data_IF_535127727573
#
_entry.id   IF_535127727573
#
_cell.length_a   1.000
_cell.length_b   1.000
_cell.length_c   1.000
_cell.angle_alpha   90.00
_cell.angle_beta   90.00
_cell.angle_gamma   90.00
#
_symmetry.space_group_name_H-M   'P 1'
#
loop_
_entity.id
_entity.type
_entity.pdbx_description
1 polymer ?
#
# COMPACT_ATOMS: atom_id res chain seq x y z
N UNK A 1 6.90 -64.93 -11.20
CA UNK A 1 5.83 -63.75 -11.01
C UNK A 1 5.31 -63.90 -12.88
N UNK A 2 3.99 -64.64 -12.65
CA UNK A 2 3.41 -64.42 -14.21
C UNK A 2 3.08 -62.86 -14.78
N UNK A 3 3.52 -62.60 -16.14
CA UNK A 3 3.69 -61.21 -16.62
C UNK A 3 2.78 -60.39 -16.21
N UNK A 4 1.68 -60.81 -16.53
CA UNK A 4 -0.01 -59.78 -16.11
C UNK A 4 0.41 -59.29 -14.53
N UNK A 5 1.01 -59.95 -13.76
CA UNK A 5 1.36 -59.21 -12.45
C UNK A 5 2.58 -58.26 -12.54
N UNK A 6 3.25 -58.30 -13.05
CA UNK A 6 4.52 -57.39 -13.58
C UNK A 6 4.03 -56.07 -14.30
N UNK A 7 2.63 -56.24 -15.42
CA UNK A 7 2.08 -54.93 -15.90
C UNK A 7 1.29 -54.49 -14.99
N UNK A 8 0.66 -55.05 -13.86
CA UNK A 8 -0.23 -53.83 -12.72
C UNK A 8 0.81 -53.29 -12.17
N UNK A 9 1.71 -53.56 -11.68
CA UNK A 9 2.73 -53.23 -10.45
C UNK A 9 3.15 -51.82 -11.16
N UNK A 10 3.58 -51.55 -12.60
CA UNK A 10 4.31 -51.17 -13.61
C UNK A 10 3.36 -49.67 -13.56
N UNK A 11 2.47 -50.27 -14.17
CA UNK A 11 1.12 -49.42 -14.17
C UNK A 11 0.43 -48.97 -13.02
N UNK A 12 0.76 -48.77 -11.89
CA UNK A 12 0.05 -48.63 -10.78
C UNK A 12 0.91 -47.63 -10.35
N UNK A 13 2.68 -47.77 -10.66
CA UNK A 13 3.60 -46.28 -10.41
C UNK A 13 3.43 -45.66 -10.68
N UNK A 14 4.01 -45.70 -12.36
CA UNK A 14 3.07 -44.64 -13.32
C UNK A 14 1.78 -44.07 -12.77
N UNK A 15 1.11 -44.56 -12.74
CA UNK A 15 -0.15 -43.96 -12.50
C UNK A 15 -0.01 -43.06 -11.13
N UNK A 16 0.17 -43.24 -9.36
CA UNK A 16 0.12 -43.07 -9.06
C UNK A 16 1.54 -41.55 -8.80
N UNK A 17 2.06 -41.28 -10.10
CA UNK A 17 3.08 -40.32 -10.75
C UNK A 17 2.38 -39.01 -11.07
N UNK A 18 1.41 -39.29 -11.46
CA UNK A 18 0.38 -38.30 -12.60
C UNK A 18 -0.78 -37.89 -12.33
N UNK A 19 -1.32 -39.08 -10.95
CA UNK A 19 -2.51 -37.70 -10.43
C UNK A 19 -2.45 -37.75 -8.94
N UNK A 20 -2.82 -36.57 -8.42
CA UNK A 20 -3.32 -36.59 -6.71
C UNK A 20 -2.83 -35.02 -6.48
N UNK A 21 -2.03 -34.31 -6.30
CA UNK A 21 -1.54 -33.04 -5.69
C UNK A 21 -2.03 -31.91 -6.53
N UNK A 22 -3.75 -32.06 -6.70
CA UNK A 22 -4.62 -30.96 -7.23
C UNK A 22 -4.49 -30.04 -6.27
N UNK A 23 -3.95 -28.53 -6.99
CA UNK A 23 -4.47 -27.29 -6.74
C UNK A 23 -3.47 -26.74 -5.46
N UNK A 24 -2.61 -26.02 -5.55
CA UNK A 24 -2.27 -24.56 -4.63
C UNK A 24 -3.28 -23.72 -5.11
N UNK A 25 -4.15 -24.04 -3.35
CA UNK A 25 -5.05 -22.71 -2.96
C UNK A 25 -4.21 -21.83 -2.46
N UNK A 26 -4.12 -20.84 -3.06
CA UNK A 26 -3.17 -20.25 -1.53
C UNK A 26 -3.56 -19.91 -0.25
N UNK A 27 -3.00 -20.84 0.65
CA UNK A 27 -3.29 -21.13 1.48
C UNK A 27 -2.98 -20.12 2.63
N UNK A 28 -3.73 -19.07 3.50
CA UNK A 28 -3.31 -18.57 4.41
C UNK A 28 -3.11 -19.66 5.42
N UNK A 29 -1.50 -19.88 6.15
CA UNK A 29 -1.24 -20.60 7.28
C UNK A 29 -1.84 -20.29 8.38
N UNK A 30 -2.64 -20.91 8.92
CA UNK A 30 -2.90 -20.52 10.42
C UNK A 30 -1.79 -21.07 11.49
N UNK A 31 -1.72 -20.38 12.60
CA UNK A 31 -0.51 -21.15 13.36
C UNK A 31 -1.32 -21.11 14.87
N UNK A 32 -1.64 -21.80 15.57
CA UNK A 32 -2.36 -21.66 17.26
C UNK A 32 -1.09 -21.56 18.14
N UNK A 33 -0.92 -20.51 18.81
CA UNK A 33 0.22 -19.89 19.20
C UNK A 33 -0.24 -19.20 20.65
N UNK A 34 0.18 -19.83 21.74
CA UNK A 34 -0.05 -19.09 23.39
C UNK A 34 0.97 -17.72 23.22
N UNK A 35 -0.28 -16.63 23.31
CA UNK A 35 0.22 -15.30 23.38
C UNK A 35 0.54 -15.38 24.69
N UNK A 36 1.44 -14.43 25.31
CA UNK A 36 1.73 -14.04 26.94
C UNK A 36 2.49 -12.47 26.48
N UNK A 37 2.32 -12.37 27.90
CA UNK A 37 3.06 -10.80 28.02
C UNK A 37 4.80 -11.10 27.98
N UNK A 38 5.39 -10.23 27.08
CA UNK A 38 7.36 -10.35 27.74
C UNK A 38 7.54 -9.16 27.65
N UNK A 39 8.57 -9.22 28.65
CA UNK A 39 9.24 -8.18 29.30
C UNK A 39 10.25 -7.95 28.11
N UNK A 40 11.13 -6.54 27.84
CA UNK A 40 11.55 -6.52 26.91
C UNK A 40 12.51 -5.97 27.31
N UNK A 41 13.90 -6.34 27.30
CA UNK A 41 15.07 -5.98 28.35
C UNK A 41 16.68 -5.40 26.92
N UNK A 42 16.92 -4.16 26.90
CA UNK A 42 17.44 -3.58 25.93
C UNK A 42 19.07 -3.29 26.91
N UNK A 43 19.95 -3.85 26.71
CA UNK A 43 21.13 -3.51 27.34
C UNK A 43 20.69 -3.24 28.99
N UNK A 44 20.21 -4.76 29.71
CA UNK A 44 19.86 -5.55 30.93
C UNK A 44 19.12 -4.50 31.36
N UNK A 45 18.46 -3.36 30.71
CA UNK A 45 17.46 -2.91 31.50
C UNK A 45 16.33 -2.73 30.97
N UNK A 46 15.13 -2.70 31.48
CA UNK A 46 13.50 -3.38 31.02
C UNK A 46 12.98 -1.52 30.35
N UNK A 47 12.80 -1.80 29.07
CA UNK A 47 12.28 -1.17 28.17
C UNK A 47 10.74 -1.26 28.24
N UNK A 48 10.35 -1.91 27.66
CA UNK A 48 8.81 -2.18 27.76
C UNK A 48 8.60 -4.05 28.31
N UNK A 49 6.96 -3.69 27.61
CA UNK A 49 6.16 -5.34 27.69
C UNK A 49 5.39 -5.04 26.53
N UNK A 50 5.34 -6.08 25.79
CA UNK A 50 4.75 -6.64 24.52
C UNK A 50 4.16 -8.16 24.37
N UNK A 51 2.97 -7.88 24.07
CA UNK A 51 2.04 -9.11 23.84
C UNK A 51 3.15 -9.96 22.59
N UNK A 52 3.57 -11.44 23.03
CA UNK A 52 4.53 -11.91 22.23
C UNK A 52 4.32 -13.54 22.24
N UNK A 53 4.66 -14.29 21.19
CA UNK A 53 4.72 -15.45 21.56
C UNK A 53 5.73 -16.30 20.69
N UNK A 54 5.61 -17.55 20.94
CA UNK A 54 6.76 -18.77 20.48
C UNK A 54 6.35 -20.02 19.43
N UNK A 55 7.20 -19.30 18.12
CA UNK A 55 6.85 -20.68 17.24
C UNK A 55 7.90 -20.93 16.51
N UNK A 56 8.02 -22.61 16.71
CA UNK A 56 9.24 -22.97 16.20
C UNK A 56 10.70 -23.00 16.61
N UNK A 57 10.64 -22.40 17.87
CA UNK A 57 11.91 -22.11 18.53
C UNK A 57 12.31 -20.45 18.50
N UNK A 58 11.40 -19.56 17.47
CA UNK A 58 11.60 -18.38 17.19
C UNK A 58 10.38 -17.23 18.28
N UNK A 59 10.79 -16.48 18.87
CA UNK A 59 10.22 -15.42 19.41
C UNK A 59 10.00 -14.61 18.73
N UNK A 60 8.59 -14.36 18.88
CA UNK A 60 7.63 -13.13 18.03
C UNK A 60 7.18 -11.92 18.81
N UNK A 61 7.42 -10.82 18.51
CA UNK A 61 7.12 -9.69 19.34
C UNK A 61 6.55 -8.82 18.27
N UNK A 62 5.85 -7.73 18.67
CA UNK A 62 5.36 -6.86 17.74
C UNK A 62 6.76 -5.60 17.09
N UNK A 63 6.58 -5.69 15.86
CA UNK A 63 7.96 -4.63 15.45
C UNK A 63 7.56 -3.21 16.29
N UNK A 64 6.47 -2.37 15.92
CA UNK A 64 5.71 -1.22 17.07
C UNK A 64 6.68 -1.45 18.42
N UNK A 65 6.09 -2.24 19.44
CA UNK A 65 6.75 -2.28 20.44
C UNK A 65 8.42 -2.18 20.48
N UNK A 66 9.02 -2.68 19.51
CA UNK A 66 10.38 -2.73 19.13
C UNK A 66 10.90 -1.41 18.93
N UNK A 67 10.66 -0.74 18.03
CA UNK A 67 10.68 0.16 17.38
C UNK A 67 10.43 1.62 18.73
N UNK A 68 9.17 1.24 19.31
CA UNK A 68 9.36 2.59 20.36
C UNK A 68 10.39 2.35 21.64
N UNK A 69 10.96 0.85 21.43
CA UNK A 69 12.16 1.62 22.18
C UNK A 69 13.25 1.64 21.99
N UNK A 70 13.40 1.71 20.92
CA UNK A 70 15.15 2.47 19.89
C UNK A 70 13.92 3.96 19.45
N UNK A 71 12.84 4.18 20.29
CA UNK A 71 12.46 5.88 19.77
C UNK A 71 12.13 5.99 18.05
N UNK A 72 12.30 4.77 17.71
CA UNK A 72 11.60 4.80 15.94
C UNK A 72 10.36 4.90 15.69
N UNK A 73 9.49 5.16 14.88
CA UNK A 73 8.40 5.34 14.69
C UNK A 73 8.39 4.22 13.54
N UNK A 74 7.23 2.95 13.56
CA UNK A 74 7.25 1.71 12.76
C UNK A 74 5.81 1.90 11.47
N UNK A 75 6.74 2.03 10.12
CA UNK A 75 5.12 1.91 9.38
C UNK A 75 5.36 1.13 8.18
N UNK A 76 4.13 1.02 7.62
CA UNK A 76 4.02 0.01 6.32
C UNK A 76 3.46 0.96 5.47
N UNK A 77 3.98 0.73 4.17
CA UNK A 77 3.92 1.22 2.69
C UNK A 77 4.03 0.12 2.16
N UNK A 78 3.13 0.06 1.04
CA UNK A 78 2.60 -1.00 0.55
C UNK A 78 2.85 -2.63 1.12
N UNK A 79 3.11 -3.52 0.35
CA UNK A 79 4.11 -4.65 0.96
C UNK A 79 5.83 -4.27 2.11
N UNK A 80 6.11 -3.17 2.41
CA UNK A 80 7.00 -2.94 2.98
C UNK A 80 7.28 -2.29 4.12
N UNK A 81 7.79 -3.10 5.15
CA UNK A 81 7.98 -2.08 6.74
C UNK A 81 8.94 -1.46 6.90
N UNK A 82 8.63 -0.36 7.51
CA UNK A 82 9.88 0.81 7.24
C UNK A 82 9.93 1.29 8.63
N UNK A 83 11.16 1.42 9.45
CA UNK A 83 11.52 1.36 10.55
C UNK A 83 12.20 2.75 11.11
N UNK A 84 11.73 4.26 11.36
CA UNK A 84 12.63 5.16 11.34
C UNK A 84 12.08 6.06 10.62
N UNK A 85 12.61 6.80 9.33
CA UNK A 85 12.25 7.55 8.65
C UNK A 85 11.35 6.59 7.28
N UNK A 86 10.10 7.50 7.24
CA UNK A 86 9.21 6.83 6.49
C UNK A 86 9.40 7.31 5.64
N UNK A 87 8.69 6.43 4.63
CA UNK A 87 9.18 7.22 2.69
C UNK A 87 8.19 8.39 3.08
N UNK A 88 8.68 9.42 2.04
CA UNK A 88 8.04 10.32 1.41
C UNK A 88 7.30 10.29 0.49
N UNK A 89 6.16 9.79 0.77
CA UNK A 89 5.35 9.32 -0.99
C UNK A 89 5.34 10.69 -1.66
N UNK A 90 6.02 11.40 -2.20
CA UNK A 90 5.95 12.57 -3.16
C UNK A 90 4.77 12.55 -3.82
N UNK A 91 3.52 12.65 -4.22
CA UNK A 91 2.54 12.66 -4.94
C UNK A 91 3.32 13.40 -5.93
N UNK A 92 3.33 13.03 -7.60
CA UNK A 92 3.37 13.67 -8.68
C UNK A 92 2.20 14.82 -8.96
N UNK A 93 2.39 15.56 -9.74
CA UNK A 93 1.76 16.63 -10.41
C UNK A 93 0.87 16.00 -11.30
N UNK A 94 0.89 14.80 -12.03
CA UNK A 94 -0.44 14.06 -12.68
C UNK A 94 -1.27 13.09 -11.80
N UNK A 95 -0.39 12.87 -10.55
CA UNK A 95 -1.29 12.63 -9.38
C UNK A 95 -1.69 13.20 -8.55
N UNK A 96 -1.41 14.73 -8.55
CA UNK A 96 -2.57 16.02 -7.77
C UNK A 96 -3.66 15.85 -8.93
N UNK A 97 -2.98 16.20 -10.21
CA UNK A 97 -4.60 16.17 -11.01
C UNK A 97 -5.35 15.25 -11.54
N UNK A 98 -5.01 13.90 -10.97
CA UNK A 98 -6.20 12.83 -11.34
C UNK A 98 -6.76 12.73 -10.01
N UNK A 99 -6.30 13.30 -8.46
CA UNK A 99 -6.73 13.22 -7.36
C UNK A 99 -8.23 14.41 -7.32
N UNK A 100 -7.58 15.66 -7.75
CA UNK A 100 -8.94 16.44 -7.89
C UNK A 100 -9.90 16.39 -9.02
N UNK A 101 -9.81 15.86 -10.28
CA UNK A 101 -10.29 15.43 -11.17
C UNK A 101 -11.41 14.35 -10.31
N UNK A 102 -10.71 13.30 -10.06
CA UNK A 102 -11.40 12.41 -9.38
C UNK A 102 -12.69 12.94 -7.94
N UNK A 103 -11.88 13.46 -6.77
CA UNK A 103 -12.66 14.34 -5.89
C UNK A 103 -14.23 15.47 -6.46
N UNK A 104 -13.76 16.30 -7.44
CA UNK A 104 -14.79 17.04 -7.82
C UNK A 104 -15.86 16.42 -9.60
N UNK A 105 -15.25 15.08 -9.60
CA UNK A 105 -16.39 14.39 -10.76
C UNK A 105 -15.64 14.98 -12.02
N UNK A 106 -14.89 15.38 -12.43
CA UNK A 106 -14.07 16.23 -13.48
C UNK A 106 -13.95 14.91 -14.23
N UNK A 107 -14.54 14.46 -15.42
CA UNK A 107 -14.40 13.38 -16.39
C UNK A 107 -13.19 13.98 -17.53
N UNK A 108 -12.55 13.12 -18.37
CA UNK A 108 -11.23 13.36 -19.05
C UNK A 108 -12.55 14.09 -20.11
N UNK A 109 -13.72 13.63 -20.74
CA UNK A 109 -14.54 14.63 -21.30
C UNK A 109 -15.11 15.72 -21.45
N UNK A 110 -15.14 16.24 -20.23
CA UNK A 110 -15.32 17.67 -19.81
C UNK A 110 -14.55 19.14 -20.65
N UNK A 111 -14.97 19.80 -20.36
CA UNK A 111 -14.58 21.45 -20.95
C UNK A 111 -13.33 21.98 -20.11
N UNK A 112 -13.25 20.91 -18.95
CA UNK A 112 -12.76 21.77 -17.93
C UNK A 112 -10.74 21.19 -17.60
N UNK A 113 -10.13 22.43 -18.36
CA UNK A 113 -8.75 21.84 -17.46
C UNK A 113 -8.54 21.78 -16.56
N UNK A 114 -7.31 21.04 -15.95
CA UNK A 114 -6.90 20.73 -14.57
C UNK A 114 -5.47 20.50 -14.68
N UNK A 115 -4.69 21.62 -14.33
CA UNK A 115 -3.10 21.35 -13.84
C UNK A 115 -2.72 22.25 -12.74
N UNK A 116 -1.49 21.94 -12.72
CA UNK A 116 -0.83 22.29 -11.33
C UNK A 116 -0.20 23.74 -12.09
N UNK A 117 -0.61 24.25 -11.30
CA UNK A 117 0.04 26.08 -11.67
C UNK A 117 1.70 26.28 -11.00
N UNK A 118 2.08 26.13 -9.63
CA UNK A 118 3.48 26.50 -9.06
C UNK A 118 2.89 25.62 -7.48
N UNK A 119 4.55 25.42 -7.30
CA UNK A 119 3.93 24.58 -5.99
C UNK A 119 4.42 25.44 -4.82
N UNK A 120 3.59 25.38 -3.70
CA UNK A 120 3.37 26.30 -2.29
C UNK A 120 4.06 25.70 -1.34
N UNK A 121 5.44 25.45 -0.84
CA UNK A 121 5.59 24.52 0.38
C UNK A 121 5.40 23.13 -0.14
N UNK A 122 4.79 22.19 1.09
CA UNK A 122 4.72 20.80 0.99
C UNK A 122 3.06 20.80 -0.41
N UNK A 123 2.83 22.32 -0.59
CA UNK A 123 1.67 21.32 -1.75
C UNK A 123 2.05 22.01 -2.78
N UNK A 124 0.97 21.32 -4.11
CA UNK A 124 0.71 21.78 -5.15
C UNK A 124 -0.68 22.61 -5.23
N UNK A 125 -0.68 23.73 -6.14
CA UNK A 125 -1.73 24.48 -6.52
C UNK A 125 -1.98 24.26 -7.39
N UNK A 126 -3.37 23.46 -7.94
CA UNK A 126 -3.76 22.93 -8.89
C UNK A 126 -5.22 23.67 -9.15
N UNK A 127 -5.22 24.57 -10.16
CA UNK A 127 -6.07 25.14 -11.36
C UNK A 127 -7.18 24.72 -11.87
N UNK A 128 -8.30 24.81 -11.67
CA UNK A 128 -9.46 24.35 -12.53
C UNK A 128 -10.44 25.46 -13.22
N UNK A 129 -10.16 25.26 -14.28
CA UNK A 129 -10.74 26.08 -15.08
C UNK A 129 -11.09 26.02 -16.50
N UNK A 130 -12.29 26.24 -16.83
CA UNK A 130 -12.78 25.93 -18.49
C UNK A 130 -11.98 27.47 -19.56
N UNK A 131 -12.37 27.56 -20.69
CA UNK A 131 -11.92 28.59 -21.92
C UNK A 131 -13.15 28.81 -22.68
N UNK A 132 -14.19 30.01 -21.97
CA UNK A 132 -14.99 30.28 -23.16
C UNK A 132 -14.72 31.30 -24.18
N UNK A 133 -15.16 30.31 -25.48
CA UNK A 133 -14.73 31.80 -26.36
C UNK A 133 -16.06 32.99 -26.80
N UNK A 134 -15.93 34.21 -26.50
CA UNK A 134 -16.84 34.86 -26.45
C UNK A 134 -16.90 35.38 -28.70
N UNK A 135 -15.72 35.29 -28.88
CA UNK A 135 -16.29 34.72 -30.86
C UNK A 135 -15.35 34.16 -31.35
N UNK A 136 -14.55 34.19 -32.85
CA UNK A 136 -14.48 33.01 -33.15
C UNK A 136 -12.51 33.42 -32.81
N UNK A 137 -11.98 33.88 -32.36
CA UNK A 137 -11.02 34.55 -31.88
C UNK A 137 -10.34 34.94 -30.77
N UNK A 138 -11.81 35.50 -29.88
CA UNK A 138 -11.06 36.22 -28.83
C UNK A 138 -12.40 35.17 -27.79
N UNK A 139 -11.41 34.90 -26.46
CA UNK A 139 -12.16 34.18 -25.18
C UNK A 139 -11.55 34.31 -24.03
N UNK A 140 -12.49 34.22 -22.89
CA UNK A 140 -11.67 34.42 -21.45
C UNK A 140 -11.79 32.87 -20.62
N UNK A 141 -10.95 32.73 -19.78
CA UNK A 141 -10.76 31.66 -19.05
C UNK A 141 -11.74 31.83 -17.55
N UNK A 142 -13.07 31.10 -17.51
CA UNK A 142 -13.51 31.10 -16.65
C UNK A 142 -12.81 30.32 -15.28
N UNK A 143 -12.71 30.39 -14.03
CA UNK A 143 -11.82 30.12 -13.01
C UNK A 143 -13.25 29.18 -12.52
N UNK A 144 -13.12 27.53 -12.13
CA UNK A 144 -14.01 26.78 -11.45
C UNK A 144 -13.52 26.84 -9.96
N UNK A 145 -12.39 27.04 -9.50
CA UNK A 145 -11.19 26.63 -8.19
C UNK A 145 -10.08 26.76 -8.65
N UNK A 146 -9.32 26.95 -7.20
CA UNK A 146 -7.58 26.76 -6.98
C UNK A 146 -8.22 25.70 -5.41
N UNK A 147 -7.34 24.68 -6.06
CA UNK A 147 -7.09 23.77 -4.81
C UNK A 147 -5.37 23.22 -4.03
N UNK A 148 -5.51 23.54 -3.25
CA UNK A 148 -3.71 23.06 -2.58
C UNK A 148 -4.30 21.62 -2.37
N UNK A 149 -2.99 20.66 -3.20
CA UNK A 149 -2.95 19.04 -2.96
C UNK A 149 -1.60 19.23 -1.85
N UNK A 150 -1.60 18.41 -1.05
CA UNK A 150 -0.69 17.93 -0.16
C UNK A 150 0.38 16.95 -0.49
N UNK A 151 1.97 17.32 -0.90
CA UNK A 151 2.68 16.62 -1.61
C UNK A 151 3.08 15.17 -0.96
N UNK A 152 2.54 15.19 0.39
CA UNK A 152 2.63 14.22 1.21
C UNK A 152 1.50 12.85 1.70
N UNK A 153 0.34 13.63 1.34
CA UNK A 153 -0.64 13.11 2.05
C UNK A 153 -1.97 12.96 0.73
N UNK A 154 -1.52 13.70 -0.05
CA UNK A 154 -2.88 13.86 -1.45
C UNK A 154 -3.72 14.30 -0.81
N UNK A 155 -4.34 15.26 0.29
CA UNK A 155 -5.25 16.09 0.88
C UNK A 155 -5.55 17.12 0.10
N UNK A 156 -7.15 17.40 -0.54
CA UNK A 156 -7.18 18.26 -1.03
C UNK A 156 -7.71 19.36 -0.08
N UNK A 157 -7.79 20.49 -0.48
CA UNK A 157 -8.20 21.95 0.34
C UNK A 157 -8.79 23.37 -1.01
N UNK A 158 -9.59 23.45 -0.46
CA UNK A 158 -10.05 24.11 -1.38
C UNK A 158 -9.58 25.68 -0.85
N UNK A 159 -9.22 26.52 -1.85
CA UNK A 159 -8.56 28.24 -1.20
C UNK A 159 -9.42 28.97 -1.00
N UNK A 160 -10.82 28.82 -1.56
CA UNK A 160 -12.17 29.82 -1.59
C UNK A 160 -13.20 28.88 -1.12
#
# INVERSE_FOLDING_TARGET
>A
MNDKVKGLVVGLTIGSLLTGATAFAASGMNINVVVKKLSIFVDETKKTSADGFIYKGTTYVPVKSVGATFGKQVGLYGDSLYIGKQPAVKITEVQAIQLVRNKYGIKASSDYFVEVDHSEGNNYVVHVYEVIMDDETTGHTATYGWYYVDKSTGKIESMF
#
